data_IF_013959963158
#
_entry.id   IF_013959963158
#
_cell.length_a   1.000
_cell.length_b   1.000
_cell.length_c   1.000
_cell.angle_alpha   90.00
_cell.angle_beta   90.00
_cell.angle_gamma   90.00
#
_symmetry.space_group_name_H-M   'P 1'
#
loop_
_entity.id
_entity.type
_entity.pdbx_description
1 polymer ?
#
# COMPACT_ATOMS: atom_id res chain seq x y z
N UNK A 1 27.55 5.40 -24.55
CA UNK A 1 27.56 5.16 -23.24
C UNK A 1 27.73 6.23 -22.45
N UNK A 2 28.04 7.34 -22.59
CA UNK A 2 27.91 8.77 -21.68
C UNK A 2 26.35 9.27 -21.56
N UNK A 3 25.45 9.02 -22.58
CA UNK A 3 24.16 9.58 -22.87
C UNK A 3 23.47 8.67 -21.27
N UNK A 4 23.74 7.37 -21.61
CA UNK A 4 23.08 6.82 -20.54
C UNK A 4 23.45 6.55 -19.31
N UNK A 5 24.91 6.50 -18.89
CA UNK A 5 25.34 6.71 -17.59
C UNK A 5 24.86 8.71 -16.97
N UNK A 6 24.79 9.31 -17.71
CA UNK A 6 23.93 10.81 -17.61
C UNK A 6 22.22 10.94 -17.18
N UNK A 7 22.07 10.40 -18.22
CA UNK A 7 20.43 9.84 -17.80
C UNK A 7 19.63 8.70 -17.37
N UNK A 8 20.06 7.97 -16.19
CA UNK A 8 20.27 6.53 -15.47
C UNK A 8 18.92 6.99 -14.89
N UNK A 9 18.59 8.11 -14.06
CA UNK A 9 17.57 8.46 -13.53
C UNK A 9 15.83 8.54 -14.42
N UNK A 10 16.00 9.30 -14.98
CA UNK A 10 14.72 9.82 -16.00
C UNK A 10 14.57 8.09 -16.31
N UNK A 11 16.22 7.47 -16.80
CA UNK A 11 15.48 6.42 -17.92
C UNK A 11 14.83 5.15 -16.66
N UNK A 12 15.35 4.98 -15.43
CA UNK A 12 15.04 4.43 -14.65
C UNK A 12 13.24 4.05 -14.54
N UNK A 13 13.14 5.45 -14.14
CA UNK A 13 11.65 5.77 -13.96
C UNK A 13 10.62 5.64 -14.90
N UNK A 14 11.17 6.09 -16.33
CA UNK A 14 10.57 5.69 -17.43
C UNK A 14 9.98 4.22 -17.54
N UNK A 15 11.29 3.03 -17.42
CA UNK A 15 11.42 1.79 -17.33
C UNK A 15 10.49 0.96 -16.00
N UNK A 16 10.37 1.76 -15.40
CA UNK A 16 9.20 1.60 -14.03
C UNK A 16 8.09 1.68 -14.96
N UNK A 17 7.09 2.59 -15.20
CA UNK A 17 6.36 3.02 -15.58
C UNK A 17 5.80 2.06 -16.72
N UNK A 18 6.63 1.68 -17.77
CA UNK A 18 6.54 0.59 -18.54
C UNK A 18 6.16 -0.75 -17.99
N UNK A 19 6.92 -1.39 -17.01
CA UNK A 19 6.95 -2.12 -16.17
C UNK A 19 5.19 -2.45 -15.41
N UNK A 20 5.09 -1.02 -14.74
CA UNK A 20 3.37 -0.92 -14.12
C UNK A 20 2.52 -1.41 -15.00
N UNK A 21 2.76 -0.85 -16.40
CA UNK A 21 1.85 -0.75 -17.67
C UNK A 21 1.42 -2.11 -18.16
N UNK A 22 2.65 -3.26 -17.75
CA UNK A 22 2.51 -5.01 -18.09
C UNK A 22 1.41 -5.22 -17.23
N UNK A 23 0.97 -4.57 -16.23
CA UNK A 23 -0.31 -5.30 -14.96
C UNK A 23 0.06 -6.36 -14.17
N UNK A 24 1.49 -6.44 -14.28
CA UNK A 24 2.25 -7.63 -12.96
C UNK A 24 1.99 -6.66 -11.35
N UNK A 25 2.39 -7.87 -10.86
CA UNK A 25 1.93 -7.24 -8.94
C UNK A 25 3.13 -5.76 -8.62
N UNK A 26 3.20 -4.54 -8.41
CA UNK A 26 3.86 -3.95 -8.16
C UNK A 26 5.21 -4.35 -7.58
N UNK A 27 5.11 -4.84 -6.29
CA UNK A 27 6.43 -5.62 -6.07
C UNK A 27 7.45 -6.18 -7.04
N UNK A 28 7.03 -6.97 -7.87
CA UNK A 28 7.90 -7.58 -8.91
C UNK A 28 8.70 -6.36 -9.90
N UNK A 29 7.66 -6.09 -10.17
CA UNK A 29 7.54 -4.82 -11.08
C UNK A 29 8.72 -3.39 -10.20
N UNK A 30 8.77 -3.40 -9.33
CA UNK A 30 9.91 -2.66 -8.60
C UNK A 30 11.07 -3.05 -8.78
N UNK A 31 10.86 -4.82 -7.89
CA UNK A 31 12.06 -5.49 -7.84
C UNK A 31 12.60 -5.57 -8.90
N UNK A 32 11.87 -6.35 -10.27
CA UNK A 32 12.77 -6.31 -11.47
C UNK A 32 13.33 -5.01 -12.06
N UNK A 33 12.51 -3.93 -12.66
CA UNK A 33 13.27 -2.54 -12.57
C UNK A 33 14.41 -2.20 -12.00
N UNK A 34 14.51 -2.60 -10.16
CA UNK A 34 15.70 -2.19 -9.59
C UNK A 34 16.58 -3.08 -10.05
N UNK A 35 16.79 -4.36 -10.18
CA UNK A 35 17.41 -5.20 -10.74
C UNK A 35 18.09 -5.28 -11.85
N UNK A 36 17.31 -4.78 -12.78
CA UNK A 36 17.56 -4.44 -14.59
C UNK A 36 18.53 -3.69 -14.54
N UNK A 37 18.18 -2.55 -14.23
CA UNK A 37 18.83 -1.08 -13.99
C UNK A 37 20.00 -0.82 -13.18
N UNK A 38 20.06 -1.78 -12.14
CA UNK A 38 21.54 -2.06 -11.46
C UNK A 38 22.62 -3.19 -11.87
N UNK A 39 22.07 -3.88 -12.41
CA UNK A 39 23.19 -4.73 -13.71
C UNK A 39 23.66 -3.58 -14.67
N UNK A 40 22.67 -2.89 -15.35
CA UNK A 40 23.11 -1.92 -16.53
C UNK A 40 24.00 -0.75 -16.43
N UNK A 41 23.47 -0.79 -14.93
CA UNK A 41 24.51 0.44 -14.15
C UNK A 41 26.07 0.40 -13.51
N UNK A 42 26.00 -1.04 -13.44
CA UNK A 42 27.19 -1.96 -13.05
C UNK A 42 27.97 -1.77 -14.28
N UNK A 43 27.45 -2.56 -15.09
CA UNK A 43 28.36 -2.68 -16.34
C UNK A 43 28.86 -1.50 -16.71
N UNK A 44 27.87 -0.35 -16.93
CA UNK A 44 28.15 1.06 -17.00
C UNK A 44 29.58 1.88 -16.63
N UNK A 45 29.87 1.02 -15.43
CA UNK A 45 30.57 1.59 -14.35
C UNK A 45 29.67 3.14 -13.49
N UNK A 46 28.54 2.82 -13.55
CA UNK A 46 27.68 4.33 -13.04
C UNK A 46 27.52 3.75 -11.68
N UNK A 47 27.42 2.62 -10.86
CA UNK A 47 27.29 1.95 -9.58
C UNK A 47 28.24 1.14 -9.26
N UNK A 48 28.46 0.79 -7.93
CA UNK A 48 29.55 0.16 -7.65
C UNK A 48 28.76 -0.97 -7.44
N UNK A 49 29.78 -2.70 -7.43
CA UNK A 49 29.32 -3.48 -7.41
C UNK A 49 29.08 -3.93 -5.98
N UNK A 50 29.30 -3.38 -4.84
CA UNK A 50 28.86 -3.45 -3.64
C UNK A 50 27.66 -3.51 -3.19
N UNK A 51 27.16 -2.33 -3.82
CA UNK A 51 25.82 -2.18 -3.56
C UNK A 51 23.99 -3.60 -3.89
N UNK A 52 24.99 -4.23 -5.30
CA UNK A 52 24.25 -5.63 -4.65
C UNK A 52 24.71 -6.32 -3.80
N UNK A 53 25.83 -6.88 -3.43
CA UNK A 53 26.01 -7.71 -2.05
C UNK A 53 25.50 -6.79 -0.53
N UNK A 54 25.12 -5.73 -1.22
CA UNK A 54 24.43 -4.73 0.25
C UNK A 54 22.79 -4.87 0.02
N UNK A 55 22.39 -5.95 -0.81
CA UNK A 55 20.72 -6.20 -1.04
C UNK A 55 20.28 -7.40 0.30
N UNK A 56 21.17 -8.15 0.50
CA UNK A 56 20.51 -8.73 1.41
C UNK A 56 20.16 -8.14 3.13
N UNK A 57 21.49 -7.64 3.54
CA UNK A 57 21.27 -6.55 4.45
C UNK A 57 20.33 -5.44 4.32
N UNK A 58 19.91 -5.08 3.43
CA UNK A 58 18.91 -4.08 3.53
C UNK A 58 17.74 -4.41 3.69
N UNK A 59 17.28 -5.86 2.59
CA UNK A 59 16.25 -6.33 2.64
C UNK A 59 15.97 -7.24 4.48
N UNK A 60 17.28 -7.54 5.11
CA UNK A 60 16.72 -7.98 6.33
C UNK A 60 16.67 -6.40 6.93
N UNK A 61 17.37 -5.71 6.75
CA UNK A 61 16.91 -4.36 7.82
C UNK A 61 15.14 -4.12 7.39
N UNK A 62 14.60 -4.00 6.81
CA UNK A 62 13.49 -3.97 5.92
C UNK A 62 12.52 -4.63 6.64
N UNK A 63 12.99 -5.85 6.82
CA UNK A 63 11.70 -6.86 7.91
C UNK A 63 12.13 -6.96 9.13
N UNK A 64 13.17 -6.26 9.67
CA UNK A 64 13.68 -6.18 11.13
C UNK A 64 12.55 -4.52 11.60
N UNK A 65 12.19 -3.94 10.60
CA UNK A 65 11.32 -2.22 10.88
C UNK A 65 9.91 -2.93 11.57
N UNK A 66 10.22 -2.40 13.29
CA UNK A 66 8.61 -2.42 13.88
C UNK A 66 7.91 -1.92 13.30
N UNK A 67 7.24 -0.96 12.22
CA UNK A 67 6.31 -0.55 11.90
C UNK A 67 5.64 -1.52 10.68
N UNK A 68 6.79 -2.61 10.09
CA UNK A 68 5.94 -3.50 9.46
C UNK A 68 4.45 -4.38 10.21
N UNK A 69 5.20 -4.41 11.77
CA UNK A 69 3.96 -5.20 13.14
C UNK A 69 3.09 -4.61 12.96
N UNK A 70 2.68 -3.26 12.57
CA UNK A 70 1.88 -2.50 12.21
C UNK A 70 0.50 -3.50 11.26
N UNK A 71 0.78 -3.79 10.23
CA UNK A 71 0.27 -4.47 9.34
C UNK A 71 -0.79 -5.91 9.95
N UNK A 72 0.07 -6.78 10.66
CA UNK A 72 -0.72 -7.67 11.73
C UNK A 72 -1.61 -7.13 12.49
N UNK A 73 -1.45 -5.89 13.51
CA UNK A 73 -2.10 -5.77 14.69
C UNK A 73 -3.11 -4.99 13.97
N UNK A 74 -3.01 -4.15 12.59
CA UNK A 74 -4.48 -3.73 12.34
C UNK A 74 -4.94 -4.70 11.31
N UNK A 75 -4.93 -5.55 10.97
CA UNK A 75 -5.52 -6.38 10.42
C UNK A 75 -6.04 -7.52 11.22
N UNK A 76 -5.83 -7.58 12.69
CA UNK A 76 -6.39 -8.20 13.98
C UNK A 76 -7.03 -7.44 14.69
N UNK A 77 -7.07 -6.17 14.52
CA UNK A 77 -8.01 -4.88 14.88
C UNK A 77 -9.45 -4.69 14.15
N UNK A 78 -8.75 -4.73 13.34
CA UNK A 78 -9.96 -5.13 11.95
C UNK A 78 -11.46 -6.25 12.20
N UNK A 79 -10.77 -7.30 12.63
CA UNK A 79 -11.19 -8.36 12.59
C UNK A 79 -11.95 -8.29 14.15
N UNK A 80 -11.51 -8.02 14.98
CA UNK A 80 -11.91 -7.65 16.32
C UNK A 80 -13.26 -7.07 15.84
N UNK A 81 -12.90 -5.85 15.30
CA UNK A 81 -14.32 -4.58 15.18
C UNK A 81 -15.10 -5.11 14.46
N UNK A 82 -14.87 -6.24 13.08
CA UNK A 82 -16.12 -7.11 12.75
C UNK A 82 -16.47 -8.15 13.11
N UNK A 83 -15.81 -8.82 14.28
CA UNK A 83 -16.54 -10.13 14.84
C UNK A 83 -17.26 -9.73 16.23
N UNK A 84 -16.74 -8.50 16.75
CA UNK A 84 -17.32 -7.56 18.05
C UNK A 84 -18.68 -7.45 17.95
N UNK A 85 -19.35 -7.06 15.82
CA UNK A 85 -20.60 -6.24 15.95
C UNK A 85 -20.16 -4.85 16.08
N UNK A 86 -19.70 -4.77 16.89
CA UNK A 86 -19.11 -3.49 16.81
C UNK A 86 -19.13 -2.08 15.88
N UNK A 87 -18.69 -2.49 14.08
CA UNK A 87 -18.89 -1.56 13.57
C UNK A 87 -20.57 -1.36 13.09
N UNK A 88 -20.99 -2.34 13.07
CA UNK A 88 -22.54 -2.61 12.94
C UNK A 88 -23.26 -1.70 13.47
N UNK A 89 -23.36 -1.56 15.23
CA UNK A 89 -24.01 -0.93 15.90
C UNK A 89 -23.42 0.75 16.29
N UNK A 90 -22.45 1.11 15.66
CA UNK A 90 -21.89 2.25 15.22
C UNK A 90 -22.62 2.77 14.20
N UNK A 91 -22.61 2.05 12.97
CA UNK A 91 -23.13 2.53 11.93
C UNK A 91 -24.42 2.97 11.89
N UNK A 92 -25.39 1.90 12.86
CA UNK A 92 -26.91 2.06 12.98
C UNK A 92 -26.42 3.74 13.88
N UNK A 93 -26.32 3.62 15.05
CA UNK A 93 -26.04 4.32 16.19
C UNK A 93 -25.97 6.15 15.04
N UNK A 94 -25.39 6.19 13.98
CA UNK A 94 -24.57 7.44 13.31
C UNK A 94 -26.02 7.45 12.77
N UNK A 95 -26.88 6.42 11.66
CA UNK A 95 -27.02 6.45 10.99
C UNK A 95 -28.63 7.10 11.20
N UNK A 96 -28.96 6.57 12.87
CA UNK A 96 -29.95 7.34 13.40
C UNK A 96 -29.69 8.72 13.78
N UNK A 97 -28.93 9.19 14.56
CA UNK A 97 -28.22 10.19 14.20
C UNK A 97 -28.47 11.70 13.44
N UNK A 98 -27.94 11.19 11.96
CA UNK A 98 -28.40 11.83 10.62
C UNK A 98 -29.85 11.44 10.18
N UNK A 99 -30.86 10.76 10.45
CA UNK A 99 -31.69 10.32 9.90
C UNK A 99 -32.77 11.52 9.50
N UNK A 100 -32.95 12.37 10.34
CA UNK A 100 -34.02 13.33 9.90
C UNK A 100 -33.04 14.30 8.70
N UNK A 101 -32.08 14.22 8.83
CA UNK A 101 -31.41 15.05 7.77
C UNK A 101 -31.71 14.10 6.45
N UNK A 102 -32.10 15.39 5.07
CA UNK A 102 -32.37 14.58 3.89
C UNK A 102 -30.79 13.88 3.35
N UNK A 103 -30.33 13.01 3.13
CA UNK A 103 -29.01 12.47 2.77
C UNK A 103 -28.16 11.88 4.02
N UNK A 104 -28.43 12.18 5.25
CA UNK A 104 -28.32 11.62 6.50
C UNK A 104 -27.46 10.52 6.43
N UNK A 105 -28.30 9.50 5.91
CA UNK A 105 -27.81 8.11 5.89
C UNK A 105 -26.35 7.70 5.49
N UNK A 106 -26.36 8.37 3.93
CA UNK A 106 -25.05 8.73 2.99
C UNK A 106 -24.18 9.47 3.54
N UNK A 107 -23.96 10.51 4.55
CA UNK A 107 -23.28 10.87 5.13
C UNK A 107 -23.10 10.45 6.80
N UNK A 108 -23.26 9.57 7.20
CA UNK A 108 -23.28 8.77 8.32
C UNK A 108 -21.89 7.65 7.63
N UNK A 109 -22.48 6.68 6.06
CA UNK A 109 -22.04 5.67 5.78
C UNK A 109 -20.10 6.31 5.22
N UNK A 110 -20.59 7.72 4.52
CA UNK A 110 -19.31 8.20 4.79
C UNK A 110 -18.40 7.93 5.30
N UNK A 111 -18.87 8.91 7.30
CA UNK A 111 -18.06 9.25 8.04
C UNK A 111 -17.67 7.97 8.69
N UNK A 112 -18.41 7.07 9.21
CA UNK A 112 -18.28 6.02 9.49
C UNK A 112 -17.44 4.96 8.68
N UNK A 113 -17.71 5.38 7.95
CA UNK A 113 -16.22 3.95 7.19
C UNK A 113 -15.07 5.03 6.99
N UNK A 114 -14.86 6.40 7.24
CA UNK A 114 -13.72 6.87 7.27
C UNK A 114 -13.24 6.64 8.68
N UNK A 115 -13.70 7.07 9.61
CA UNK A 115 -13.33 6.58 10.80
C UNK A 115 -13.02 4.98 11.11
N UNK A 116 -13.50 3.90 10.56
CA UNK A 116 -13.37 2.41 10.23
C UNK A 116 -12.18 1.99 9.94
N UNK A 117 -12.25 3.20 8.10
CA UNK A 117 -11.03 2.65 7.53
C UNK A 117 -9.61 2.86 7.89
N UNK A 118 -9.64 4.40 8.67
CA UNK A 118 -8.49 5.20 9.03
C UNK A 118 -7.97 4.32 10.55
N UNK A 119 -8.45 3.99 11.40
CA UNK A 119 -8.31 2.87 12.05
C UNK A 119 -8.27 1.69 11.95
N UNK A 120 -8.53 0.85 11.34
CA UNK A 120 -8.37 -0.76 10.81
C UNK A 120 -7.28 -0.80 9.21
N UNK A 121 -7.06 0.51 8.90
CA UNK A 121 -6.18 0.53 7.80
C UNK A 121 -6.18 -0.72 6.59
N UNK A 122 -7.46 -1.00 6.03
CA UNK A 122 -8.08 -1.78 5.12
C UNK A 122 -9.77 -1.34 4.77
N UNK A 123 -9.19 -0.60 4.06
CA UNK A 123 -10.39 0.25 3.30
C UNK A 123 -11.09 -1.10 2.48
N UNK A 124 -10.52 -2.18 1.44
CA UNK A 124 -11.27 -3.05 0.73
C UNK A 124 -12.19 -4.12 1.57
N UNK A 125 -11.72 -4.62 2.80
CA UNK A 125 -12.62 -5.44 3.44
C UNK A 125 -14.46 -4.58 4.09
N UNK A 126 -14.09 -3.71 4.41
CA UNK A 126 -14.82 -3.00 5.37
C UNK A 126 -16.12 -2.43 4.23
N UNK A 127 -15.63 -2.07 2.06
CA UNK A 127 -16.47 -1.46 1.92
C UNK A 127 -17.31 -2.70 0.95
N UNK A 128 -16.75 -3.85 0.64
CA UNK A 128 -17.43 -5.28 0.36
C UNK A 128 -18.25 -5.48 1.55
N UNK A 129 -18.20 -5.45 2.94
CA UNK A 129 -19.22 -6.15 4.05
C UNK A 129 -20.24 -4.75 3.82
N UNK A 130 -20.18 -3.96 4.02
CA UNK A 130 -20.92 -2.78 3.72
C UNK A 130 -21.77 -2.49 2.80
N UNK A 131 -21.35 -3.05 1.51
CA UNK A 131 -22.17 -2.94 0.04
C UNK A 131 -22.80 -3.97 -0.11
N UNK A 132 -22.72 -5.28 0.83
CA UNK A 132 -23.41 -6.76 0.69
C UNK A 132 -24.53 -6.58 1.45
N UNK A 133 -24.84 -5.29 2.73
CA UNK A 133 -26.25 -5.78 3.35
C UNK A 133 -26.53 -4.12 2.59
#
# INVERSE_FOLDING_TARGET
MEFITHNLAPIMFAGLILFLLMGFPVAFSLGACGLFFAFIGIELGALPEALLQALPLRIFGIMQNDTLLAIPFFTLMGLILERSGMAEDLLDTIGQLFGPVRGGLALAVIFVGTLLAATTGVVAASVISMGLI
#
